data_IF_443996930528
#
_entry.id   IF_443996930528
#
_cell.length_a   1.000
_cell.length_b   1.000
_cell.length_c   1.000
_cell.angle_alpha   90.00
_cell.angle_beta   90.00
_cell.angle_gamma   90.00
#
_symmetry.space_group_name_H-M   'P 1'
#
loop_
_entity.id
_entity.type
_entity.pdbx_description
1 polymer ?
#
# COMPACT_ATOMS: atom_id res chain seq x y z
N UNK A 1 -19.40 5.34 24.90
CA UNK A 1 -20.01 5.02 23.44
C UNK A 1 -19.27 5.22 22.18
N UNK A 2 -18.05 5.13 22.06
CA UNK A 2 -17.42 5.28 21.07
C UNK A 2 -16.91 3.85 20.07
N UNK A 3 -17.68 3.34 20.04
CA UNK A 3 -17.19 2.43 19.30
C UNK A 3 -17.64 1.53 17.59
N UNK A 4 -18.03 2.29 16.86
CA UNK A 4 -18.42 2.15 15.79
C UNK A 4 -18.09 3.10 14.37
N UNK A 5 -17.25 3.50 14.27
CA UNK A 5 -16.09 3.51 13.31
C UNK A 5 -14.92 2.63 13.18
N UNK A 6 -15.33 2.14 12.48
CA UNK A 6 -13.69 0.88 11.61
C UNK A 6 -13.09 1.87 11.42
N UNK A 7 -11.80 1.95 11.72
CA UNK A 7 -10.64 2.90 11.41
C UNK A 7 -9.35 2.08 11.01
N UNK A 8 -9.80 0.65 10.86
CA UNK A 8 -8.63 -0.25 10.58
C UNK A 8 -8.58 -0.19 9.17
N UNK A 9 -7.75 -0.34 8.76
CA UNK A 9 -7.25 0.07 6.83
C UNK A 9 -6.73 -1.02 6.58
N UNK A 10 -6.43 -2.14 5.63
CA UNK A 10 -5.24 -2.72 5.13
C UNK A 10 -5.06 -2.25 3.58
N UNK A 11 -3.37 -2.15 3.09
CA UNK A 11 -2.84 -1.69 2.32
C UNK A 11 -2.25 -2.82 1.75
N UNK A 12 -2.22 -2.77 0.27
CA UNK A 12 -1.71 -3.38 -0.48
C UNK A 12 -0.83 -2.00 -1.23
N UNK A 13 0.28 -1.90 -1.18
CA UNK A 13 1.06 -1.23 -1.55
C UNK A 13 2.18 -1.42 -2.73
N UNK A 14 1.40 -1.92 -3.83
CA UNK A 14 1.86 -2.71 -4.76
C UNK A 14 2.29 -1.56 -6.04
N UNK A 15 3.44 -2.41 -6.86
CA UNK A 15 4.18 -1.66 -7.58
C UNK A 15 3.98 -0.80 -8.88
N UNK A 16 2.47 -1.06 -9.11
CA UNK A 16 1.83 -0.44 -10.27
C UNK A 16 0.73 0.12 -9.60
N UNK A 17 -0.13 -0.42 -8.57
CA UNK A 17 -1.34 -0.14 -7.76
C UNK A 17 -1.64 -0.53 -6.30
N UNK A 18 -2.00 0.73 -6.05
CA UNK A 18 -2.47 0.67 -3.89
C UNK A 18 -3.80 0.48 -4.06
N UNK A 19 -4.47 -0.65 -3.45
CA UNK A 19 -5.59 -1.02 -2.85
C UNK A 19 -5.58 -0.33 -0.98
N UNK A 20 -6.80 0.15 -0.94
CA UNK A 20 -6.94 0.42 0.37
C UNK A 20 -8.39 -0.90 1.35
N UNK A 21 -8.27 -1.36 1.52
CA UNK A 21 -9.68 -2.17 2.43
C UNK A 21 -10.01 -1.41 3.65
N UNK A 22 -11.06 -1.29 4.39
CA UNK A 22 -11.85 -0.69 5.51
C UNK A 22 -12.16 -1.98 5.96
N UNK A 23 -11.87 -2.42 7.62
CA UNK A 23 -12.86 -3.34 7.68
C UNK A 23 -14.45 -2.77 8.17
N UNK A 24 -15.25 -3.84 7.84
CA UNK A 24 -16.72 -3.71 7.11
C UNK A 24 -16.97 -2.70 6.51
N UNK A 25 -16.05 -2.64 5.62
CA UNK A 25 -16.51 -1.96 4.26
C UNK A 25 -16.09 -2.34 3.18
N UNK A 26 -15.30 -2.84 2.92
CA UNK A 26 -14.87 -3.59 2.03
C UNK A 26 -13.21 -2.78 1.56
N UNK A 27 -13.27 -2.72 -0.19
CA UNK A 27 -12.01 -1.97 -1.04
C UNK A 27 -12.74 -0.55 -0.87
N UNK A 28 -12.23 0.11 -0.53
CA UNK A 28 -13.05 1.77 -0.86
C UNK A 28 -11.77 2.37 -1.74
N UNK A 29 -10.84 2.00 -1.92
CA UNK A 29 -9.86 3.01 -2.87
C UNK A 29 -8.81 1.11 -3.71
N UNK A 30 -8.95 1.80 -5.34
CA UNK A 30 -8.17 1.20 -5.75
C UNK A 30 -7.59 2.20 -6.89
N UNK A 31 -6.17 2.72 -7.07
CA UNK A 31 -5.21 3.56 -7.79
C UNK A 31 -4.44 3.23 -8.02
N UNK A 32 -4.01 4.20 -8.88
CA UNK A 32 -1.92 3.80 -9.50
C UNK A 32 -0.81 4.20 -8.61
N UNK A 33 0.40 3.49 -8.08
CA UNK A 33 0.79 3.55 -7.50
C UNK A 33 2.14 5.09 -7.81
N UNK A 34 1.73 5.91 -8.23
CA UNK A 34 1.78 7.50 -8.91
C UNK A 34 1.53 8.73 -7.80
N UNK A 35 2.38 9.43 -8.04
CA UNK A 35 2.65 10.87 -7.21
C UNK A 35 2.74 11.75 -8.66
N UNK A 36 2.41 12.92 -8.56
CA UNK A 36 2.53 14.11 -9.28
C UNK A 36 3.20 15.41 -8.19
N UNK A 37 4.10 15.65 -8.40
CA UNK A 37 4.85 16.47 -7.15
C UNK A 37 5.72 18.20 -8.19
N UNK A 38 5.39 19.33 -7.75
CA UNK A 38 6.22 20.39 -8.44
C UNK A 38 7.62 20.58 -8.17
N UNK A 39 8.30 20.51 -8.68
CA UNK A 39 9.75 20.12 -8.65
C UNK A 39 10.58 21.05 -7.77
N UNK A 40 9.78 22.44 -7.87
CA UNK A 40 10.99 23.15 -6.49
C UNK A 40 10.77 23.52 -5.27
N UNK A 41 8.87 23.05 -5.31
CA UNK A 41 8.41 23.34 -3.86
C UNK A 41 8.42 21.45 -3.20
N UNK A 42 8.40 20.39 -4.16
CA UNK A 42 8.44 19.26 -3.62
C UNK A 42 6.50 19.61 -3.52
N UNK A 43 5.56 20.01 -3.50
CA UNK A 43 4.54 20.14 -2.85
C UNK A 43 4.05 18.84 -4.04
N UNK A 44 2.87 17.73 -3.33
CA UNK A 44 2.08 17.26 -3.78
C UNK A 44 1.14 17.68 -4.89
N UNK A 45 0.86 17.40 -5.71
CA UNK A 45 -0.04 18.39 -6.95
C UNK A 45 -1.48 17.11 -6.92
N UNK A 46 -0.97 15.80 -7.28
CA UNK A 46 -1.79 14.26 -7.59
C UNK A 46 -1.08 13.64 -6.96
N UNK A 47 -2.15 12.28 -6.55
CA UNK A 47 -1.25 11.02 -6.71
C UNK A 47 -2.72 9.89 -7.34
N UNK A 48 -2.34 9.14 -7.46
CA UNK A 48 -3.55 7.38 -8.52
C UNK A 48 -3.64 7.98 -9.78
N UNK A 49 -4.87 8.50 -9.82
CA UNK A 49 -5.30 8.34 -11.45
C UNK A 49 -4.93 9.29 -12.26
N UNK A 50 -4.95 10.46 -11.25
CA UNK A 50 -4.56 12.18 -11.58
C UNK A 50 -3.11 12.42 -11.93
N UNK A 51 -2.31 11.74 -10.89
CA UNK A 51 -0.91 11.76 -11.27
C UNK A 51 -0.38 10.81 -12.61
N UNK A 52 -1.00 9.67 -12.69
CA UNK A 52 -0.61 8.69 -13.55
C UNK A 52 -1.20 9.23 -15.03
N UNK A 53 -2.18 10.30 -15.35
CA UNK A 53 -2.85 10.92 -16.51
C UNK A 53 -1.27 12.26 -16.94
N UNK A 54 -0.21 12.29 -15.98
CA UNK A 54 0.55 13.26 -16.03
C UNK A 54 2.11 12.95 -16.44
N UNK A 55 2.05 11.17 -16.20
CA UNK A 55 3.32 10.97 -16.94
C UNK A 55 3.72 11.21 -18.41
N UNK A 56 5.05 11.67 -18.43
CA UNK A 56 5.80 11.72 -19.73
C UNK A 56 4.60 12.56 -20.11
N UNK A 57 3.68 13.31 -19.48
CA UNK A 57 2.75 14.56 -20.11
C UNK A 57 2.77 15.52 -19.22
N UNK A 58 4.00 16.06 -18.58
CA UNK A 58 4.08 17.12 -17.70
C UNK A 58 4.90 17.78 -18.01
N UNK A 59 4.77 19.76 -17.37
CA UNK A 59 5.44 20.40 -18.14
C UNK A 59 6.73 20.86 -17.28
N UNK A 60 7.65 21.25 -17.81
CA UNK A 60 8.76 21.16 -17.19
C UNK A 60 8.98 21.54 -15.83
N UNK A 61 8.39 21.89 -15.44
CA UNK A 61 7.94 22.18 -13.56
C UNK A 61 7.84 21.02 -12.96
N UNK A 62 6.64 19.97 -13.49
CA UNK A 62 6.12 19.16 -12.25
C UNK A 62 6.70 17.34 -12.98
N UNK A 63 6.57 16.21 -12.00
CA UNK A 63 7.43 15.69 -12.07
C UNK A 63 5.86 14.20 -12.07
N UNK A 64 6.39 13.57 -12.70
CA UNK A 64 5.24 12.13 -12.24
C UNK A 64 6.01 10.91 -11.82
N UNK A 65 5.88 10.50 -10.56
CA UNK A 65 7.07 9.56 -10.26
C UNK A 65 6.09 7.97 -9.63
N UNK A 66 6.88 6.96 -9.73
CA UNK A 66 6.43 5.75 -8.79
C UNK A 66 7.24 5.56 -7.69
N UNK A 67 6.48 5.42 -6.88
CA UNK A 67 7.61 5.64 -5.36
C UNK A 67 7.49 4.04 -5.29
N UNK A 68 7.27 3.16 -5.56
CA UNK A 68 7.68 1.53 -5.62
C UNK A 68 8.07 1.06 -6.36
N UNK A 69 9.10 0.42 -6.34
CA UNK A 69 9.79 -0.46 -7.37
C UNK A 69 10.04 -1.89 -7.01
N UNK A 70 9.61 -2.97 -7.41
CA UNK A 70 9.94 -4.76 -7.69
C UNK A 70 9.30 -4.84 -5.91
N UNK A 71 7.76 -4.28 -5.95
CA UNK A 71 7.54 -4.69 -4.53
C UNK A 71 8.03 -3.65 -3.09
N UNK A 72 9.25 -2.90 -3.22
CA UNK A 72 9.70 -2.28 -2.27
C UNK A 72 9.63 -0.92 -2.43
N UNK A 73 9.64 0.12 -1.35
CA UNK A 73 9.54 1.30 -1.57
C UNK A 73 11.65 2.70 -1.62
N UNK A 74 10.94 2.96 -3.38
CA UNK A 74 12.34 2.98 -4.27
C UNK A 74 12.28 5.05 -3.55
N UNK A 75 10.94 5.59 -3.27
CA UNK A 75 11.16 6.96 -2.56
C UNK A 75 10.43 6.77 -1.26
N UNK A 76 11.24 7.28 -0.53
CA UNK A 76 10.48 7.33 1.06
C UNK A 76 9.62 8.34 0.77
N UNK A 77 10.23 9.93 0.51
CA UNK A 77 9.12 10.87 0.68
C UNK A 77 7.60 10.77 -0.23
N UNK A 78 8.12 10.29 -1.22
CA UNK A 78 6.71 10.42 -2.31
C UNK A 78 5.81 9.03 -1.77
N UNK A 79 6.49 8.31 -1.27
CA UNK A 79 5.69 6.40 -1.03
C UNK A 79 4.70 7.78 0.23
N UNK A 80 5.44 7.98 1.40
CA UNK A 80 4.99 8.80 2.62
C UNK A 80 3.74 9.71 1.94
N UNK A 81 3.93 10.45 1.20
CA UNK A 81 3.38 11.97 0.61
C UNK A 81 1.71 10.84 -0.25
N UNK A 82 2.37 9.60 -0.65
CA UNK A 82 1.38 8.77 -1.31
C UNK A 82 0.08 8.12 -0.18
N UNK A 83 0.41 7.65 0.31
CA UNK A 83 -0.13 6.50 1.75
C UNK A 83 -0.72 7.59 2.37
N UNK A 84 -0.31 8.73 2.67
CA UNK A 84 -0.84 10.06 3.64
C UNK A 84 -2.65 10.34 2.92
N UNK A 85 -2.13 10.58 1.85
CA UNK A 85 -3.04 11.09 0.66
C UNK A 85 -4.10 9.65 0.66
N UNK A 86 -4.19 8.62 0.54
CA UNK A 86 -4.55 7.57 0.19
C UNK A 86 -5.38 7.06 1.77
N UNK A 87 -4.94 7.19 2.91
CA UNK A 87 -5.35 7.11 3.80
C UNK A 87 -6.68 8.00 4.44
N UNK A 88 -6.00 9.45 3.85
CA UNK A 88 -6.94 10.35 4.12
C UNK A 88 -8.56 10.39 2.90
N UNK A 89 -8.08 9.95 1.90
CA UNK A 89 -9.55 9.43 1.06
C UNK A 89 -10.04 8.54 1.52
N UNK A 90 -9.91 7.48 2.47
CA UNK A 90 -10.67 6.38 2.64
C UNK A 90 -11.01 6.65 3.95
N UNK A 91 -10.62 7.60 4.55
CA UNK A 91 -11.16 8.70 5.95
C UNK A 91 -12.08 9.38 5.32
N UNK A 92 -12.74 9.68 4.36
CA UNK A 92 -13.42 11.01 3.98
C UNK A 92 -13.17 12.56 4.31
N UNK A 93 -11.68 12.10 4.30
CA UNK A 93 -10.66 13.62 4.34
C UNK A 93 -10.67 14.05 6.00
N UNK A 94 -11.19 12.77 7.20
CA UNK A 94 -11.02 13.04 8.44
C UNK A 94 -9.76 13.54 8.83
N UNK A 95 -9.03 14.69 9.00
CA UNK A 95 -7.60 14.88 9.49
C UNK A 95 -7.15 14.12 11.16
N UNK A 96 -8.55 13.66 11.65
CA UNK A 96 -8.17 13.31 12.95
C UNK A 96 -8.33 11.93 13.21
N UNK A 97 -8.39 11.02 12.30
CA UNK A 97 -8.09 9.60 12.45
C UNK A 97 -6.53 8.78 12.38
N UNK A 98 -6.32 8.01 13.37
CA UNK A 98 -4.80 7.02 13.28
C UNK A 98 -5.34 6.08 13.35
N UNK A 99 -5.16 5.62 11.91
CA UNK A 99 -5.92 4.53 11.86
C UNK A 99 -4.66 2.97 12.06
N UNK A 100 -5.33 1.83 12.74
CA UNK A 100 -4.60 0.70 12.44
C UNK A 100 -4.17 0.28 11.26
N UNK A 101 -3.35 -0.03 10.60
CA UNK A 101 -2.74 -0.39 9.11
C UNK A 101 -2.26 -1.99 9.08
N UNK A 102 -2.52 -2.97 8.10
CA UNK A 102 -2.29 -3.77 8.26
C UNK A 102 -1.34 -3.44 6.41
N UNK A 103 -0.16 -4.08 6.16
CA UNK A 103 0.17 -3.79 4.92
C UNK A 103 1.23 -5.25 4.01
N UNK A 104 0.62 -5.21 3.01
CA UNK A 104 1.57 -6.35 2.41
C UNK A 104 2.89 -6.04 1.74
N UNK A 105 3.48 -7.03 2.12
CA UNK A 105 5.05 -7.02 1.44
C UNK A 105 5.15 -7.92 1.41
N UNK A 106 6.21 -7.89 0.18
CA UNK A 106 6.58 -9.29 -0.95
C UNK A 106 7.51 -10.33 0.41
N UNK A 107 7.80 -11.26 -0.25
CA UNK A 107 7.93 -12.55 0.64
C UNK A 107 9.24 -12.62 0.82
N UNK A 108 10.33 -11.95 -0.05
CA UNK A 108 11.71 -11.73 0.23
C UNK A 108 12.06 -10.22 0.12
N UNK A 109 11.30 -9.90 1.09
CA UNK A 109 11.63 -8.08 1.71
C UNK A 109 13.10 -8.31 2.72
N UNK A 110 13.64 -7.75 2.53
CA UNK A 110 14.68 -7.30 3.76
C UNK A 110 14.73 -6.55 4.70
N UNK A 111 15.10 -6.67 6.02
CA UNK A 111 14.61 -5.93 7.07
C UNK A 111 14.48 -4.23 7.32
N UNK A 112 15.33 -3.82 6.47
CA UNK A 112 15.46 -2.03 5.58
C UNK A 112 14.64 -1.83 5.12
N UNK A 113 14.14 -2.35 4.01
CA UNK A 113 12.64 -2.07 3.58
C UNK A 113 11.32 -2.84 4.46
N UNK A 114 11.59 -3.86 4.98
CA UNK A 114 9.96 -3.48 5.91
C UNK A 114 9.70 -2.58 6.92
N UNK A 115 11.07 -1.96 7.44
CA UNK A 115 11.43 -1.14 8.27
C UNK A 115 10.78 0.53 7.45
N UNK A 116 11.10 1.00 6.12
CA UNK A 116 11.25 1.99 5.10
C UNK A 116 9.13 1.66 4.74
N UNK A 117 8.73 0.82 5.20
CA UNK A 117 7.32 0.46 4.86
C UNK A 117 6.63 0.82 5.97
N UNK A 118 7.01 0.76 7.65
CA UNK A 118 6.28 0.57 8.54
C UNK A 118 6.73 2.06 8.92
N UNK A 119 8.08 3.01 8.65
CA UNK A 119 8.16 4.34 9.09
C UNK A 119 7.23 5.44 8.12
N UNK A 120 7.27 5.11 6.70
CA UNK A 120 6.44 5.21 5.82
C UNK A 120 4.95 5.69 6.26
N UNK A 121 4.45 4.26 6.46
CA UNK A 121 2.71 4.53 6.99
C UNK A 121 2.61 5.05 8.48
N UNK A 122 4.03 4.93 9.44
CA UNK A 122 3.46 6.15 10.88
C UNK A 122 3.50 7.53 10.20
N UNK A 123 4.41 7.51 9.82
CA UNK A 123 4.82 9.31 8.93
C UNK A 123 3.35 9.03 8.50
N UNK A 124 2.87 8.76 7.59
CA UNK A 124 1.16 9.03 7.06
C UNK A 124 0.33 9.13 7.74
N UNK A 125 0.56 8.76 9.39
CA UNK A 125 -0.34 9.11 10.04
C UNK A 125 -1.05 7.58 10.76
N UNK A 126 -0.60 6.51 11.03
CA UNK A 126 -0.98 5.46 11.04
C UNK A 126 -0.46 5.22 12.79
N UNK A 127 -1.33 4.62 13.69
CA UNK A 127 -1.21 4.55 15.06
C UNK A 127 -0.20 3.28 15.67
N UNK A 128 -0.59 2.44 14.53
CA UNK A 128 0.13 0.55 14.07
C UNK A 128 0.19 0.30 12.70
N UNK A 129 1.33 -0.11 12.71
CA UNK A 129 1.72 -0.95 11.60
C UNK A 129 1.43 -1.99 11.89
N UNK A 130 1.25 -3.28 11.08
CA UNK A 130 1.52 -4.64 11.08
C UNK A 130 2.10 -4.84 9.60
N UNK A 131 2.78 -5.91 9.07
CA UNK A 131 3.18 -6.31 7.98
C UNK A 131 2.47 -7.72 7.83
N UNK A 132 2.46 -8.12 6.90
CA UNK A 132 1.80 -9.68 5.91
C UNK A 132 2.20 -10.06 4.71
N UNK A 133 2.92 -11.50 4.75
CA UNK A 133 3.70 -11.00 3.09
C UNK A 133 2.44 -11.45 2.58
N UNK A 134 2.71 -11.02 1.25
CA UNK A 134 1.45 -10.95 -0.01
C UNK A 134 1.24 -12.16 -0.35
N UNK A 135 2.11 -13.65 -0.84
CA UNK A 135 1.50 -14.79 -0.80
C UNK A 135 0.49 -15.11 0.27
N UNK A 136 0.71 -14.64 1.47
CA UNK A 136 -0.27 -15.21 2.52
C UNK A 136 -1.80 -14.72 2.19
N UNK A 137 -1.16 -13.41 2.65
CA UNK A 137 -2.67 -12.36 2.25
C UNK A 137 -3.10 -12.70 0.59
N UNK A 138 -2.79 -12.99 -0.30
CA UNK A 138 -3.27 -13.64 -1.41
C UNK A 138 -4.05 -14.97 -1.08
N UNK A 139 -3.05 -15.93 0.10
CA UNK A 139 -4.07 -17.19 -0.24
C UNK A 139 -4.78 -17.44 0.73
N UNK A 140 -5.03 -16.00 1.88
CA UNK A 140 -6.41 -15.79 2.60
C UNK A 140 -7.36 -15.42 1.47
N UNK A 141 -7.10 -14.21 0.56
CA UNK A 141 -7.82 -13.82 -0.03
C UNK A 141 -8.91 -15.10 -1.11
N UNK A 142 -7.84 -16.00 -1.54
CA UNK A 142 -8.06 -16.70 -2.54
C UNK A 142 -9.19 -18.19 -1.33
N UNK A 143 -9.43 -17.55 -0.57
CA UNK A 143 -10.32 -19.12 0.25
C UNK A 143 -9.30 -20.24 0.27
N UNK A 144 -8.10 -20.60 0.52
CA UNK A 144 -7.33 -21.62 0.41
C UNK A 144 -7.42 -21.97 1.91
N UNK A 145 -7.14 -23.05 2.50
CA UNK A 145 -7.19 -23.85 3.67
C UNK A 145 -5.54 -23.58 4.36
N UNK A 146 -5.08 -22.36 4.64
CA UNK A 146 -3.51 -22.53 4.53
C UNK A 146 -2.97 -22.94 6.28
N UNK A 147 -4.10 -23.00 6.96
CA UNK A 147 -4.22 -23.60 8.76
C UNK A 147 -4.16 -24.71 8.68
N UNK A 148 -4.45 -26.02 7.29
CA UNK A 148 -4.46 -27.11 7.16
C UNK A 148 -2.71 -27.48 7.30
N UNK A 149 -2.65 -28.71 7.90
CA UNK A 149 -1.13 -29.52 7.37
C UNK A 149 -1.36 -30.08 5.68
N UNK A 150 -2.00 -28.99 4.99
CA UNK A 150 -2.05 -29.24 3.59
C UNK A 150 -0.95 -28.40 2.97
N UNK A 151 -0.41 -29.14 2.09
CA UNK A 151 0.71 -27.71 1.07
C UNK A 151 0.03 -27.43 0.08
N UNK A 152 -0.27 -25.76 0.24
CA UNK A 152 -0.93 -25.16 -0.75
C UNK A 152 -0.02 -23.66 -1.56
N UNK A 153 -0.11 -24.49 -2.64
CA UNK A 153 1.04 -23.54 -3.79
C UNK A 153 0.48 -21.92 -4.04
N UNK A 154 0.75 -20.85 -3.51
CA UNK A 154 0.51 -19.70 -4.18
C UNK A 154 1.47 -18.94 -4.86
N UNK A 155 0.95 -18.11 -6.32
CA UNK A 155 1.53 -17.60 -7.15
C UNK A 155 1.02 -16.22 -7.47
N UNK A 156 1.80 -15.48 -6.70
CA UNK A 156 0.92 -14.06 -6.81
C UNK A 156 1.87 -13.50 -8.19
N UNK A 157 1.53 -12.68 -9.06
CA UNK A 157 2.04 -11.96 -10.46
C UNK A 157 1.96 -10.67 -9.79
N UNK A 158 2.76 -10.06 -9.66
CA UNK A 158 2.18 -8.27 -9.54
C UNK A 158 2.80 -7.56 -10.73
N UNK A 159 2.89 -6.47 -10.49
CA UNK A 159 3.41 -5.21 -11.77
C UNK A 159 4.93 -5.06 -11.39
N UNK A 160 5.73 -5.95 -10.29
CA UNK A 160 7.12 -5.41 -10.50
C UNK A 160 7.76 -6.92 -9.90
N UNK A 161 6.66 -7.62 -9.32
CA UNK A 161 7.45 -8.76 -8.82
C UNK A 161 6.45 -10.28 -9.30
N UNK A 162 7.16 -11.11 -9.13
CA UNK A 162 6.53 -12.55 -8.92
C UNK A 162 6.59 -13.37 -7.67
N UNK A 163 5.99 -13.79 -6.60
CA UNK A 163 6.12 -14.11 -5.29
C UNK A 163 5.77 -15.62 -5.49
N UNK A 164 5.90 -16.81 -5.38
CA UNK A 164 5.66 -17.94 -5.29
C UNK A 164 5.92 -18.42 -3.92
N UNK A 165 5.15 -18.99 -3.09
CA UNK A 165 4.82 -19.48 -1.97
C UNK A 165 4.65 -20.96 -1.50
N UNK A 166 4.68 -22.00 -0.34
CA UNK A 166 3.93 -23.15 -0.90
C UNK A 166 3.82 -23.00 0.90
N UNK A 167 2.63 -23.04 1.09
CA UNK A 167 2.26 -22.15 2.82
C UNK A 167 1.19 -23.96 3.39
N UNK A 168 1.58 -24.04 4.82
CA UNK A 168 0.81 -25.39 5.23
C UNK A 168 1.20 -24.87 7.02
N UNK A 169 0.16 -25.47 7.52
CA UNK A 169 0.28 -24.72 8.60
C UNK A 169 0.25 -23.05 9.30
N UNK A 170 0.10 -22.28 8.35
CA UNK A 170 0.27 -21.18 8.10
C UNK A 170 -1.20 -20.27 8.61
#
# INVERSE_FOLDING_TARGET
MFGWFSNDLAIDLGTASTLVYVHGKGIVLNEPSVVAVEKKSGRVLAVGTEAKRMLGRTPGNIIAVRPMKEGVIADFEMAEQMLKRFIQKAHNRSAFVRPRIIIGVPSRITQVEQRAVRDSAELAGAREVYLIEEPVAAAIGAGLPITEPSGNMVVDIGGGTTDIAVISLG
#
